data_IF_598341271429
#
_entry.id   IF_598341271429
#
_cell.length_a   1.000
_cell.length_b   1.000
_cell.length_c   1.000
_cell.angle_alpha   90.00
_cell.angle_beta   90.00
_cell.angle_gamma   90.00
#
_symmetry.space_group_name_H-M   'P 1'
#
loop_
_entity.id
_entity.type
_entity.pdbx_description
1 polymer ?
#
# COMPACT_ATOMS: atom_id res chain seq x y z
N UNK A 1 7.83 -13.81 16.67
CA UNK A 1 6.15 -13.58 16.71
C UNK A 1 5.11 -15.11 16.68
N UNK A 2 4.82 -15.12 17.84
CA UNK A 2 3.76 -15.99 17.83
C UNK A 2 2.58 -16.05 17.05
N UNK A 3 1.70 -16.97 15.66
CA UNK A 3 0.86 -17.04 15.32
C UNK A 3 -0.43 -16.23 15.38
N UNK A 4 -0.85 -16.24 16.86
CA UNK A 4 -2.19 -15.67 17.02
C UNK A 4 -1.82 -14.38 17.54
N UNK A 5 -0.56 -13.75 18.09
CA UNK A 5 -0.34 -12.36 17.66
C UNK A 5 -0.38 -11.72 16.47
N UNK A 6 0.36 -12.42 15.38
CA UNK A 6 0.26 -11.91 13.93
C UNK A 6 -0.94 -11.36 13.66
N UNK A 7 -1.90 -12.38 13.89
CA UNK A 7 -3.81 -13.01 13.33
C UNK A 7 -4.32 -11.14 13.95
N UNK A 8 -4.05 -11.18 15.74
CA UNK A 8 -4.55 -9.90 15.98
C UNK A 8 -4.35 -8.36 15.27
N UNK A 9 -2.73 -8.50 15.68
CA UNK A 9 -1.90 -6.96 14.96
C UNK A 9 -2.60 -6.97 13.08
N UNK A 10 -3.20 -8.17 12.54
CA UNK A 10 -2.95 -8.23 11.26
C UNK A 10 -4.62 -7.64 10.54
N UNK A 11 -6.14 -8.19 11.99
CA UNK A 11 -6.99 -7.47 12.15
C UNK A 11 -7.19 -5.85 12.48
N UNK A 12 -6.16 -5.65 13.29
CA UNK A 12 -6.01 -4.32 13.84
C UNK A 12 -5.86 -3.56 12.18
N UNK A 13 -4.45 -3.60 11.77
CA UNK A 13 -4.35 -3.35 10.88
C UNK A 13 -5.24 -3.02 9.34
N UNK A 14 -6.37 -4.17 8.96
CA UNK A 14 -7.16 -3.97 8.14
C UNK A 14 -8.40 -2.94 8.67
N UNK A 15 -8.52 -2.75 10.39
CA UNK A 15 -9.89 -2.26 10.52
C UNK A 15 -9.10 -0.81 10.61
N UNK A 16 -7.92 -0.82 11.07
CA UNK A 16 -7.26 0.76 10.78
C UNK A 16 -7.64 1.49 9.72
N UNK A 17 -7.13 0.25 8.56
CA UNK A 17 -7.45 0.82 7.06
C UNK A 17 -8.48 1.34 6.68
N UNK A 18 -9.23 0.42 7.09
CA UNK A 18 -10.91 0.65 6.59
C UNK A 18 -11.61 2.21 7.35
N UNK A 19 -11.19 2.10 8.63
CA UNK A 19 -11.54 3.29 9.56
C UNK A 19 -10.86 4.89 9.35
N UNK A 20 -9.65 4.57 9.77
CA UNK A 20 -8.82 5.88 9.64
C UNK A 20 -8.21 6.30 8.66
N UNK A 21 -7.48 5.50 7.90
CA UNK A 21 -6.42 5.83 6.92
C UNK A 21 -6.75 6.04 5.39
N UNK A 22 -7.23 5.22 4.96
CA UNK A 22 -8.65 4.88 3.93
C UNK A 22 -9.48 6.26 3.33
N UNK A 23 -10.13 6.27 4.27
CA UNK A 23 -10.96 6.91 4.09
C UNK A 23 -10.80 8.80 3.99
N UNK A 24 -9.75 9.08 4.99
CA UNK A 24 -8.76 10.36 4.71
C UNK A 24 -8.30 10.57 2.96
N UNK A 25 -7.38 9.20 2.84
CA UNK A 25 -7.15 9.61 1.50
C UNK A 25 -7.81 9.78 0.49
N UNK A 26 -9.21 9.18 0.46
CA UNK A 26 -10.21 8.69 -0.50
C UNK A 26 -10.84 10.38 -0.48
N UNK A 27 -11.21 11.01 0.40
CA UNK A 27 -11.47 12.59 0.94
C UNK A 27 -10.42 13.19 -0.29
N UNK A 28 -9.14 13.24 -0.12
CA UNK A 28 -8.18 14.34 -0.18
C UNK A 28 -8.17 13.77 -1.97
N UNK A 29 -8.17 12.66 -2.35
CA UNK A 29 -7.88 12.42 -3.67
C UNK A 29 -9.46 13.04 -4.50
N UNK A 30 -10.48 12.59 -3.56
CA UNK A 30 -11.49 13.46 -4.52
C UNK A 30 -11.65 15.29 -4.35
N UNK A 31 -11.39 15.59 -3.20
CA UNK A 31 -11.49 16.97 -3.30
C UNK A 31 -10.24 17.31 -4.38
N UNK A 32 -9.10 17.25 -4.03
CA UNK A 32 -8.07 17.78 -5.01
C UNK A 32 -8.45 17.98 -6.69
N UNK A 33 -8.98 16.27 -6.82
CA UNK A 33 -9.55 16.22 -8.04
C UNK A 33 -8.48 16.31 -9.32
N UNK A 34 -7.36 16.27 -8.96
CA UNK A 34 -6.20 16.22 -10.21
C UNK A 34 -5.53 14.56 -10.23
N UNK A 35 -6.38 13.84 -9.50
CA UNK A 35 -5.96 12.51 -9.01
C UNK A 35 -4.16 12.17 -8.63
N UNK A 36 -4.46 13.29 -7.67
CA UNK A 36 -2.84 13.21 -6.63
C UNK A 36 -3.14 13.56 -5.61
N UNK A 37 -1.91 13.59 -4.63
CA UNK A 37 -2.94 14.12 -3.29
C UNK A 37 -2.41 15.61 -2.70
N UNK A 38 -1.48 15.85 -3.53
CA UNK A 38 -1.37 17.50 -3.69
C UNK A 38 -0.93 18.13 -4.88
N UNK A 39 -1.83 19.12 -5.18
CA UNK A 39 -1.44 20.21 -6.48
C UNK A 39 -2.28 19.26 -7.42
N UNK A 40 -0.80 19.62 -8.78
CA UNK A 40 -0.98 18.43 -9.66
C UNK A 40 0.18 17.95 -10.21
N UNK A 41 1.12 18.18 -9.71
CA UNK A 41 2.76 17.22 -9.67
C UNK A 41 2.71 16.17 -8.28
N UNK A 42 3.79 14.97 -9.30
CA UNK A 42 4.12 13.75 -7.87
C UNK A 42 4.87 14.48 -7.29
N UNK A 43 4.26 14.37 -5.89
CA UNK A 43 5.36 14.23 -5.44
C UNK A 43 5.41 13.08 -3.99
N UNK A 44 6.55 13.32 -3.18
CA UNK A 44 6.69 11.93 -1.89
C UNK A 44 5.53 11.43 -1.14
N UNK A 45 4.57 12.09 -1.08
CA UNK A 45 3.11 11.45 -0.85
C UNK A 45 2.33 10.59 -1.14
N UNK A 46 2.40 10.85 -2.60
CA UNK A 46 1.81 9.87 -3.47
C UNK A 46 2.88 8.78 -3.87
N UNK A 47 4.20 8.85 -4.03
CA UNK A 47 5.30 8.09 -3.62
C UNK A 47 4.94 6.66 -2.40
N UNK A 48 4.35 7.46 -1.30
CA UNK A 48 3.97 6.67 -0.11
C UNK A 48 2.76 6.01 0.08
N UNK A 49 1.87 6.44 -0.78
CA UNK A 49 0.50 6.16 -0.74
C UNK A 49 0.68 4.81 -1.59
N UNK A 50 1.06 4.98 -2.68
CA UNK A 50 1.05 4.25 -3.89
C UNK A 50 1.86 2.85 -3.33
N UNK A 51 3.27 3.14 -2.43
CA UNK A 51 3.61 1.95 -1.88
C UNK A 51 2.74 1.08 -1.31
N UNK A 52 2.08 1.90 -0.35
CA UNK A 52 1.05 1.10 1.15
C UNK A 52 -0.32 0.52 0.10
N UNK A 53 -1.11 1.07 -1.13
CA UNK A 53 -2.07 0.22 -1.54
C UNK A 53 -1.56 -0.67 -3.04
N UNK A 54 -0.19 -0.32 -3.27
CA UNK A 54 0.05 -1.74 -3.85
C UNK A 54 0.55 -2.67 -2.82
N UNK A 55 1.34 -2.84 -2.10
CA UNK A 55 1.36 -3.97 -0.79
C UNK A 55 -0.23 -4.07 -0.39
N UNK A 56 -1.17 -3.19 0.14
CA UNK A 56 -2.56 -4.04 -0.22
C UNK A 56 -3.24 -4.94 -0.88
N UNK A 57 -3.02 -4.27 -2.27
CA UNK A 57 -2.96 -5.21 -3.62
C UNK A 57 -2.85 -6.63 -3.74
N UNK A 58 -1.78 -6.51 -3.87
CA UNK A 58 -0.73 -7.78 -3.55
C UNK A 58 -0.72 -8.89 -2.40
N UNK A 59 -1.45 -8.25 -1.20
CA UNK A 59 -1.77 -9.40 -0.13
C UNK A 59 -2.90 -9.93 0.26
N UNK A 60 -3.41 -10.94 -0.10
CA UNK A 60 -4.30 -11.84 -0.14
C UNK A 60 -5.54 -11.60 1.32
N UNK A 61 -4.66 -10.92 2.47
CA UNK A 61 -5.61 -10.68 3.47
C UNK A 61 -6.44 -9.30 4.04
N UNK A 62 -5.71 -8.48 2.43
CA UNK A 62 -6.47 -7.27 2.21
C UNK A 62 -7.13 -7.17 0.94
N UNK A 63 -8.15 -8.14 0.47
CA UNK A 63 -8.38 -8.47 -0.59
C UNK A 63 -10.09 -7.51 -0.39
N UNK A 64 -10.57 -6.83 -1.91
CA UNK A 64 -11.48 -6.48 -1.90
C UNK A 64 -11.58 -4.75 -0.57
N UNK A 65 -10.16 -4.37 -0.11
CA UNK A 65 -10.53 -3.68 0.72
C UNK A 65 -10.66 -1.82 0.22
N UNK A 66 -10.16 -2.20 -1.11
CA UNK A 66 -10.37 -0.95 -1.75
C UNK A 66 -11.59 -0.69 -2.56
N UNK A 67 -12.11 -2.01 -3.15
CA UNK A 67 -13.36 -1.08 -3.41
C UNK A 67 -14.34 -0.50 -2.72
N UNK A 68 -14.39 -0.31 -1.51
CA UNK A 68 -15.11 0.94 -1.11
C UNK A 68 -14.18 1.72 -1.11
N UNK A 69 -13.47 1.97 -2.09
CA UNK A 69 -12.42 3.44 -2.02
C UNK A 69 -12.03 3.64 -3.35
N UNK A 70 -12.90 3.79 -4.04
CA UNK A 70 -12.70 4.03 -5.49
C UNK A 70 -11.71 5.37 -6.25
N UNK A 71 -11.27 6.11 -5.67
CA UNK A 71 -10.52 7.23 -6.02
C UNK A 71 -9.25 6.44 -5.47
N UNK A 72 -9.23 5.65 -4.22
CA UNK A 72 -7.80 5.02 -3.84
C UNK A 72 -7.73 3.82 -5.08
N UNK A 73 -8.72 3.32 -5.09
CA UNK A 73 -8.64 2.19 -6.38
C UNK A 73 -7.55 3.02 -8.21
N UNK A 74 -8.27 4.02 -8.36
CA UNK A 74 -8.26 4.85 -9.56
C UNK A 74 -6.61 5.56 -9.48
N UNK A 75 -6.26 5.78 -8.39
CA UNK A 75 -5.20 6.67 -8.04
C UNK A 75 -3.97 5.42 -8.32
N UNK A 76 -4.04 4.36 -7.76
CA UNK A 76 -3.28 3.31 -7.53
C UNK A 76 -3.44 2.84 -9.00
N UNK A 77 -3.99 2.42 -9.87
CA UNK A 77 -3.67 2.09 -11.08
C UNK A 77 -2.98 3.01 -12.07
N UNK A 78 -3.73 4.50 -11.72
CA UNK A 78 -3.08 5.57 -12.66
C UNK A 78 -1.41 5.67 -12.43
N UNK A 79 -1.13 5.55 -11.04
CA UNK A 79 -0.03 5.77 -10.87
C UNK A 79 1.26 4.76 -10.96
N UNK A 80 0.62 2.94 -10.97
CA UNK A 80 1.57 2.04 -11.98
C UNK A 80 1.79 2.51 -13.11
N UNK A 81 0.62 2.64 -13.67
CA UNK A 81 1.24 3.41 -15.05
C UNK A 81 1.80 4.12 -16.03
N UNK A 82 2.55 5.41 -15.08
CA UNK A 82 3.55 6.27 -14.86
C UNK A 82 4.83 5.55 -14.88
N UNK A 83 5.33 5.87 -16.75
CA UNK A 83 6.57 5.10 -17.25
C UNK A 83 7.80 4.59 -16.53
N UNK A 84 7.75 5.03 -15.62
CA UNK A 84 9.15 5.11 -14.50
C UNK A 84 8.90 4.44 -13.15
N UNK A 85 7.31 4.54 -12.86
CA UNK A 85 6.98 3.70 -11.85
C UNK A 85 6.73 2.24 -12.70
N UNK A 86 5.79 2.02 -13.50
CA UNK A 86 5.67 0.58 -14.46
C UNK A 86 7.15 0.07 -14.77
N UNK A 87 8.40 0.62 -15.10
CA UNK A 87 9.70 -0.11 -15.84
C UNK A 87 10.16 0.17 -14.16
N UNK A 88 9.88 0.09 -12.73
CA UNK A 88 10.63 -0.08 -11.72
C UNK A 88 9.83 -1.34 -11.24
N UNK A 89 8.09 -1.63 -11.08
CA UNK A 89 7.49 -2.76 -10.86
C UNK A 89 7.70 -3.81 -11.71
N UNK A 90 7.96 -3.74 -12.73
CA UNK A 90 8.69 -4.62 -13.53
C UNK A 90 10.45 -5.03 -13.53
N UNK A 91 10.74 -3.90 -12.54
CA UNK A 91 12.70 -4.50 -12.32
C UNK A 91 12.66 -5.44 -10.98
N UNK A 92 13.70 -5.93 -10.77
CA UNK A 92 14.03 -7.01 -10.03
C UNK A 92 14.52 -6.21 -8.52
N UNK A 93 13.87 -4.80 -8.65
CA UNK A 93 14.48 -3.85 -7.67
C UNK A 93 13.49 -3.33 -6.80
N UNK A 94 12.25 -4.10 -6.95
CA UNK A 94 11.17 -4.53 -6.81
C UNK A 94 11.35 -5.71 -5.68
N UNK A 95 11.40 -5.15 -3.91
CA UNK A 95 11.34 -6.51 -3.07
C UNK A 95 9.68 -6.97 -2.99
N UNK A 96 9.96 -8.30 -3.01
CA UNK A 96 8.88 -9.20 -3.04
C UNK A 96 8.11 -9.23 -1.23
N UNK A 97 6.79 -9.45 -1.16
CA UNK A 97 6.51 -9.25 0.25
C UNK A 97 7.44 -10.26 0.81
N UNK A 98 7.46 -9.64 1.92
CA UNK A 98 8.44 -10.50 2.99
C UNK A 98 7.63 -11.92 3.56
N UNK A 99 8.62 -12.89 3.60
CA UNK A 99 8.25 -13.92 3.73
C UNK A 99 8.71 -14.37 5.23
N UNK A 100 8.36 -15.68 5.89
CA UNK A 100 8.99 -16.38 6.98
C UNK A 100 10.64 -16.88 6.84
N UNK A 101 11.31 -16.24 5.84
CA UNK A 101 12.44 -16.94 5.08
C UNK A 101 13.12 -15.79 5.58
N UNK A 102 12.72 -14.50 5.00
CA UNK A 102 12.99 -13.51 4.80
C UNK A 102 13.25 -12.80 6.92
N UNK A 103 12.08 -12.93 7.43
CA UNK A 103 11.81 -12.78 8.85
C UNK A 103 13.21 -13.79 9.65
N UNK A 104 13.28 -15.13 9.50
CA UNK A 104 14.37 -15.54 9.95
C UNK A 104 15.72 -15.08 9.68
N UNK A 105 15.99 -14.55 8.40
CA UNK A 105 17.34 -13.81 8.25
C UNK A 105 17.66 -12.62 8.96
N UNK A 106 16.25 -11.37 9.05
CA UNK A 106 16.44 -10.30 9.92
C UNK A 106 16.67 -10.78 10.91
N UNK A 107 15.86 -12.09 11.79
CA UNK A 107 16.43 -11.94 13.20
C UNK A 107 17.87 -12.54 13.21
N UNK A 108 18.26 -13.35 12.79
CA UNK A 108 19.43 -14.13 12.24
C UNK A 108 20.51 -12.81 12.62
N UNK A 109 20.40 -11.68 11.59
CA UNK A 109 21.47 -10.62 11.58
C UNK A 109 21.11 -9.52 12.88
N UNK A 110 20.21 -8.94 13.52
CA UNK A 110 19.85 -8.31 14.49
C UNK A 110 19.98 -9.11 15.70
N UNK A 111 19.89 -9.73 16.06
CA UNK A 111 19.87 -10.99 17.50
C UNK A 111 20.80 -12.19 17.29
#
# INVERSE_FOLDING_TARGET
>A
MPAEARADAKKSAIEKAKTRYLPVFEKVLTENGTGLLVGSEATIADCALFNTLSFMKEMSEYNNILDDFPKCKAFLDTFSAIPGVKKYLESPRRFPIPDDAYAKEVIAALF
#
